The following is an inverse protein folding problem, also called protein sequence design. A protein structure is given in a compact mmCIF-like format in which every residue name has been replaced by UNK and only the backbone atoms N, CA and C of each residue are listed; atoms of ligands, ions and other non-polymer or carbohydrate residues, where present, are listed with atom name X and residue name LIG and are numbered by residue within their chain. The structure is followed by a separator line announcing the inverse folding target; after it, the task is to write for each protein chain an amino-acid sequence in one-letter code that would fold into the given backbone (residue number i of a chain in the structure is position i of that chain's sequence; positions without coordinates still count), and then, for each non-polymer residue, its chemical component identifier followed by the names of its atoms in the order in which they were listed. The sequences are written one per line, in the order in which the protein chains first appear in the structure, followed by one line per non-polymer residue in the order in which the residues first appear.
data_IF_989450841475
#
_entry.id   IF_989450841475
#
_cell.length_a   1.000
_cell.length_b   1.000
_cell.length_c   1.000
_cell.angle_alpha   90.00
_cell.angle_beta   90.00
_cell.angle_gamma   90.00
#
_symmetry.space_group_name_H-M   'P 1'
#
loop_
_entity.id
_entity.type
_entity.pdbx_description
1 polymer ?
#
# COMPACT_ATOMS: atom_id res chain seq x y z
N UNK A 1 57.73 -125.24 -28.28
CA UNK A 1 57.57 -123.39 -28.28
C UNK A 1 57.35 -123.34 -26.62
N UNK A 2 58.82 -122.27 -25.94
CA UNK A 2 58.83 -122.15 -24.92
C UNK A 2 58.72 -120.93 -24.45
N UNK A 3 57.70 -120.67 -23.37
CA UNK A 3 57.38 -118.83 -23.43
C UNK A 3 58.02 -118.76 -21.62
N UNK A 4 58.70 -117.16 -21.75
CA UNK A 4 58.97 -116.97 -20.67
C UNK A 4 58.41 -116.83 -19.04
N UNK A 5 58.66 -117.55 -18.80
CA UNK A 5 58.14 -117.87 -17.18
C UNK A 5 57.63 -116.43 -16.33
N UNK A 6 58.10 -115.11 -17.18
CA UNK A 6 57.75 -113.61 -16.54
C UNK A 6 57.16 -112.58 -17.36
N UNK A 7 57.42 -112.95 -18.82
CA UNK A 7 56.72 -112.12 -19.50
C UNK A 7 55.55 -112.78 -20.26
N UNK A 8 55.99 -114.13 -20.12
CA UNK A 8 55.30 -115.13 -20.94
C UNK A 8 55.23 -114.78 -22.72
N UNK A 9 56.50 -114.22 -22.95
CA UNK A 9 56.47 -114.42 -24.61
C UNK A 9 57.32 -115.49 -24.73
N UNK A 10 57.07 -115.66 -26.01
CA UNK A 10 57.70 -116.95 -27.05
C UNK A 10 59.19 -116.61 -27.10
N UNK A 11 60.26 -117.57 -26.96
CA UNK A 11 61.62 -117.51 -26.92
C UNK A 11 62.15 -118.89 -27.64
N UNK A 12 63.31 -118.90 -28.04
CA UNK A 12 63.85 -119.76 -28.79
C UNK A 12 64.75 -120.88 -27.77
N UNK A 13 64.69 -122.06 -27.61
CA UNK A 13 65.74 -123.10 -27.26
C UNK A 13 67.05 -122.61 -27.30
N UNK A 14 67.95 -121.92 -26.35
CA UNK A 14 69.20 -121.92 -26.50
C UNK A 14 69.59 -120.15 -26.20
N UNK A 15 68.33 -119.73 -26.01
CA UNK A 15 68.66 -118.18 -25.54
C UNK A 15 68.84 -118.33 -23.94
N UNK A 16 70.08 -117.41 -23.66
CA UNK A 16 70.03 -117.58 -22.24
C UNK A 16 68.98 -116.49 -21.24
N UNK A 17 68.75 -115.31 -21.91
CA UNK A 17 67.87 -114.43 -21.82
C UNK A 17 66.40 -114.17 -22.43
N UNK A 18 65.73 -113.79 -21.33
CA UNK A 18 64.43 -113.26 -22.29
C UNK A 18 64.59 -112.07 -23.09
N UNK A 19 64.47 -111.92 -24.64
CA UNK A 19 64.68 -110.80 -25.16
C UNK A 19 63.34 -109.83 -24.62
N UNK A 20 62.46 -109.78 -24.09
CA UNK A 20 61.17 -108.71 -23.62
C UNK A 20 61.76 -108.48 -22.16
N UNK A 21 61.86 -109.43 -21.29
CA UNK A 21 61.94 -108.84 -20.15
C UNK A 21 63.22 -109.00 -19.08
N UNK A 22 64.28 -109.54 -20.00
CA UNK A 22 65.84 -109.82 -19.33
C UNK A 22 65.92 -110.90 -18.55
N UNK A 23 64.72 -111.66 -18.07
CA UNK A 23 64.48 -112.72 -17.29
C UNK A 23 66.12 -113.92 -17.92
N UNK A 24 66.81 -114.28 -17.05
CA UNK A 24 67.36 -115.41 -17.16
C UNK A 24 66.59 -116.78 -17.57
N UNK A 25 66.76 -117.74 -18.56
CA UNK A 25 65.76 -118.40 -19.03
C UNK A 25 67.21 -119.98 -19.51
N UNK A 26 68.37 -119.98 -18.61
CA UNK A 26 69.51 -120.91 -18.64
C UNK A 26 68.74 -122.01 -17.96
N UNK A 27 68.67 -123.46 -18.35
CA UNK A 27 68.33 -124.27 -18.16
C UNK A 27 69.08 -124.59 -16.50
N UNK A 28 68.43 -125.16 -15.47
CA UNK A 28 68.66 -125.72 -14.27
C UNK A 28 69.79 -126.46 -14.27
N UNK A 29 71.15 -126.73 -13.80
CA UNK A 29 72.07 -127.78 -14.05
C UNK A 29 71.39 -129.06 -13.50
N UNK A 30 70.81 -130.19 -13.66
CA UNK A 30 70.59 -131.21 -13.10
C UNK A 30 71.29 -132.02 -11.92
N UNK A 31 72.42 -131.27 -11.02
CA UNK A 31 73.39 -131.90 -9.96
C UNK A 31 72.62 -132.51 -9.18
N UNK A 32 71.24 -132.13 -8.71
CA UNK A 32 70.75 -133.13 -7.38
C UNK A 32 70.33 -134.23 -7.73
N UNK A 33 71.03 -135.35 -7.02
CA UNK A 33 70.83 -136.73 -7.71
C UNK A 33 69.83 -136.67 -5.78
N UNK A 34 68.37 -136.51 -6.51
CA UNK A 34 67.08 -136.64 -5.63
C UNK A 34 65.77 -135.63 -6.13
N UNK A 35 64.66 -135.44 -5.55
CA UNK A 35 64.21 -134.60 -5.57
C UNK A 35 64.49 -133.51 -4.70
N UNK A 36 64.21 -132.47 -5.76
CA UNK A 36 64.47 -130.96 -5.16
C UNK A 36 63.73 -130.59 -4.09
N UNK A 37 64.59 -130.07 -2.84
CA UNK A 37 64.23 -129.86 -2.00
C UNK A 37 63.10 -129.25 -2.13
N UNK A 38 61.94 -128.71 -1.08
CA UNK A 38 60.65 -128.10 -0.99
C UNK A 38 61.17 -126.84 -0.90
N UNK A 39 61.99 -126.50 -0.05
CA UNK A 39 62.21 -125.46 1.03
C UNK A 39 63.14 -124.72 -0.17
N UNK A 40 64.06 -125.23 -1.36
CA UNK A 40 64.53 -124.26 -2.46
C UNK A 40 63.49 -124.12 -3.58
N UNK A 41 62.62 -124.95 -4.09
CA UNK A 41 61.31 -124.79 -4.76
C UNK A 41 60.93 -124.00 -4.41
N UNK A 42 60.41 -123.59 -3.42
CA UNK A 42 59.73 -122.31 -2.63
C UNK A 42 60.08 -120.36 -2.86
N UNK A 43 61.63 -121.17 -2.41
CA UNK A 43 62.09 -120.03 -3.13
C UNK A 43 62.39 -119.47 -3.95
N UNK A 44 62.31 -120.40 -4.95
CA UNK A 44 62.52 -120.06 -6.82
C UNK A 44 61.11 -119.38 -7.24
N UNK A 45 60.17 -119.91 -6.62
CA UNK A 45 58.31 -119.64 -7.22
C UNK A 45 58.38 -118.36 -6.33
N UNK A 46 58.96 -117.88 -5.62
CA UNK A 46 58.84 -116.50 -4.47
C UNK A 46 59.65 -115.49 -5.33
N UNK A 47 60.81 -115.82 -5.98
CA UNK A 47 61.53 -114.98 -6.65
C UNK A 47 60.74 -114.58 -8.37
N UNK A 48 60.25 -115.92 -8.63
CA UNK A 48 59.60 -115.64 -10.24
C UNK A 48 58.25 -114.86 -10.07
N UNK A 49 57.90 -114.82 -8.89
CA UNK A 49 56.35 -114.60 -8.63
C UNK A 49 56.95 -112.65 -8.55
N UNK A 50 58.01 -112.59 -7.59
CA UNK A 50 58.75 -110.98 -7.56
C UNK A 50 58.87 -110.28 -9.21
N UNK A 51 59.69 -111.38 -9.76
CA UNK A 51 59.51 -110.94 -10.68
C UNK A 51 58.74 -110.63 -11.65
N UNK A 52 57.59 -111.46 -11.96
CA UNK A 52 56.34 -111.15 -12.57
C UNK A 52 55.68 -109.83 -11.97
N UNK A 53 55.44 -109.43 -10.67
CA UNK A 53 55.37 -108.23 -10.22
C UNK A 53 56.07 -107.30 -10.37
N UNK A 54 57.24 -106.96 -10.66
CA UNK A 54 58.33 -106.01 -11.04
C UNK A 54 57.84 -106.18 -12.71
N UNK A 55 57.86 -106.69 -13.35
CA UNK A 55 57.59 -106.93 -15.08
C UNK A 55 56.65 -106.04 -14.86
N UNK A 56 55.54 -106.73 -14.49
CA UNK A 56 53.56 -105.67 -14.63
C UNK A 56 54.04 -104.81 -14.09
N UNK A 57 54.70 -104.34 -12.73
CA UNK A 57 54.88 -102.93 -12.36
C UNK A 57 55.54 -101.79 -13.61
N UNK A 58 56.62 -102.63 -14.07
CA UNK A 58 57.20 -101.75 -15.35
C UNK A 58 56.85 -101.48 -16.14
N UNK A 59 55.77 -101.72 -16.85
CA UNK A 59 54.90 -102.21 -17.87
C UNK A 59 53.81 -100.46 -17.54
N UNK A 60 53.21 -100.67 -16.59
CA UNK A 60 52.73 -99.36 -15.64
C UNK A 60 53.59 -97.98 -15.76
N UNK A 61 54.46 -98.02 -15.57
CA UNK A 61 55.22 -97.00 -15.21
C UNK A 61 55.13 -95.72 -16.46
N UNK A 62 55.13 -95.86 -17.88
CA UNK A 62 54.68 -94.56 -18.32
C UNK A 62 53.16 -93.87 -18.73
N UNK A 63 52.48 -94.71 -18.19
CA UNK A 63 51.26 -94.72 -17.97
C UNK A 63 50.74 -93.91 -17.00
N UNK A 64 51.68 -94.09 -15.54
CA UNK A 64 51.85 -93.28 -14.37
C UNK A 64 52.47 -92.09 -14.58
N UNK A 65 53.43 -91.95 -15.25
CA UNK A 65 54.22 -91.05 -15.56
C UNK A 65 53.46 -89.99 -16.41
N UNK A 66 52.51 -90.38 -17.65
CA UNK A 66 52.27 -89.80 -17.97
C UNK A 66 50.47 -89.03 -17.07
N UNK A 67 50.56 -89.88 -16.59
CA UNK A 67 48.77 -89.32 -15.32
C UNK A 67 49.73 -88.00 -14.57
N UNK A 68 51.03 -88.38 -14.28
CA UNK A 68 51.33 -87.62 -13.31
C UNK A 68 51.37 -86.00 -13.97
N UNK A 69 52.30 -86.40 -15.02
CA UNK A 69 52.42 -84.85 -15.99
C UNK A 69 50.65 -84.31 -16.27
N UNK A 70 50.10 -85.06 -16.74
CA UNK A 70 48.90 -84.47 -17.01
C UNK A 70 48.06 -83.47 -15.29
N UNK A 71 48.58 -84.53 -14.43
CA UNK A 71 48.23 -84.35 -13.34
C UNK A 71 48.79 -82.82 -12.77
N UNK A 72 49.92 -82.72 -13.10
CA UNK A 72 50.45 -81.37 -12.71
C UNK A 72 49.83 -80.14 -13.67
N UNK A 73 49.73 -81.04 -15.03
CA UNK A 73 49.62 -79.63 -15.91
C UNK A 73 47.79 -78.94 -15.44
N UNK A 74 47.28 -79.77 -15.00
CA UNK A 74 45.27 -79.63 -14.32
C UNK A 74 46.30 -78.64 -13.24
N UNK A 75 46.67 -79.03 -11.97
CA UNK A 75 47.35 -78.48 -10.42
C UNK A 75 47.26 -77.20 -11.50
N UNK A 76 48.52 -76.79 -12.30
CA UNK A 76 48.79 -75.48 -12.91
C UNK A 76 48.06 -74.97 -13.13
N UNK A 77 47.01 -74.90 -14.60
CA UNK A 77 45.65 -74.30 -14.87
C UNK A 77 44.56 -74.06 -13.38
N UNK A 78 44.46 -75.11 -12.83
CA UNK A 78 43.46 -74.38 -11.35
C UNK A 78 44.51 -73.01 -10.48
N UNK A 79 45.99 -73.72 -10.60
CA UNK A 79 46.25 -72.29 -10.00
C UNK A 79 46.30 -70.88 -10.22
N UNK A 80 46.58 -70.86 -11.86
CA UNK A 80 46.16 -69.90 -12.39
C UNK A 80 45.08 -69.37 -12.44
N UNK A 81 43.47 -70.37 -12.64
CA UNK A 81 42.61 -69.72 -12.53
C UNK A 81 41.93 -69.07 -11.14
N UNK A 82 42.41 -69.53 -10.35
CA UNK A 82 42.12 -68.95 -8.70
C UNK A 82 43.01 -68.08 -8.59
N UNK A 83 44.04 -68.03 -8.96
CA UNK A 83 44.97 -66.06 -9.21
C UNK A 83 44.32 -65.46 -10.23
N UNK A 84 43.68 -65.81 -10.92
CA UNK A 84 42.88 -64.83 -11.85
C UNK A 84 41.59 -64.42 -11.17
N UNK A 85 40.97 -65.27 -10.54
CA UNK A 85 39.41 -64.83 -9.75
C UNK A 85 40.00 -64.13 -8.39
N UNK A 86 40.47 -64.67 -7.86
CA UNK A 86 41.20 -64.00 -6.81
C UNK A 86 41.90 -62.10 -7.19
N UNK A 87 42.56 -61.83 -8.52
CA UNK A 87 42.24 -60.66 -8.65
C UNK A 87 40.97 -59.74 -9.19
N UNK A 88 40.58 -60.72 -9.90
CA UNK A 88 39.27 -59.81 -10.20
C UNK A 88 38.36 -59.19 -9.38
N UNK A 89 38.69 -60.79 -8.17
CA UNK A 89 37.21 -60.57 -7.21
C UNK A 89 37.69 -59.15 -6.25
N UNK A 90 39.44 -59.23 -6.57
CA UNK A 90 39.96 -57.73 -5.56
C UNK A 90 39.33 -56.51 -6.21
N UNK A 91 39.76 -56.60 -7.44
CA UNK A 91 39.11 -55.66 -8.45
C UNK A 91 37.52 -55.08 -8.17
N UNK A 92 36.67 -56.01 -8.25
CA UNK A 92 35.38 -55.64 -8.07
C UNK A 92 35.45 -55.37 -6.88
N UNK A 93 35.56 -55.48 -5.89
CA UNK A 93 34.93 -55.32 -4.51
C UNK A 93 36.10 -53.74 -4.11
N UNK A 94 37.11 -53.33 -4.78
CA UNK A 94 37.28 -51.89 -4.61
C UNK A 94 36.92 -50.96 -5.51
N UNK A 95 36.30 -51.56 -6.56
CA UNK A 95 35.15 -51.20 -7.34
C UNK A 95 33.59 -50.68 -6.61
N UNK A 96 33.44 -51.79 -5.67
CA UNK A 96 32.09 -51.65 -4.90
C UNK A 96 32.49 -50.68 -3.88
N UNK A 97 33.69 -50.57 -2.78
CA UNK A 97 33.80 -49.31 -2.33
C UNK A 97 33.72 -47.77 -2.85
N UNK A 98 34.40 -47.74 -3.58
CA UNK A 98 34.39 -46.60 -4.46
C UNK A 98 33.25 -46.30 -4.75
N UNK A 99 32.06 -47.17 -5.48
CA UNK A 99 31.02 -46.58 -5.90
C UNK A 99 29.82 -46.33 -4.58
N UNK A 100 30.73 -47.00 -3.48
CA UNK A 100 29.70 -46.96 -2.34
C UNK A 100 30.11 -45.52 -1.54
N UNK A 101 31.04 -44.79 -1.89
CA UNK A 101 32.08 -43.60 -1.14
C UNK A 101 30.95 -42.77 -1.97
N UNK A 102 31.01 -42.84 -3.25
CA UNK A 102 30.13 -42.12 -4.55
C UNK A 102 28.73 -41.56 -3.76
N UNK A 103 28.31 -42.87 -3.73
CA UNK A 103 26.54 -42.97 -3.59
C UNK A 103 26.41 -42.03 -1.87
N UNK A 104 26.95 -42.04 -1.04
CA UNK A 104 27.70 -41.69 0.10
C UNK A 104 27.16 -40.21 -0.23
N UNK A 105 28.48 -39.46 -0.77
CA UNK A 105 28.84 -38.21 -1.40
C UNK A 105 27.70 -37.92 -2.01
N UNK A 106 27.45 -38.13 -2.97
CA UNK A 106 25.77 -37.81 -3.57
C UNK A 106 24.51 -38.11 -2.48
N UNK A 107 24.32 -38.51 -1.55
CA UNK A 107 23.02 -38.84 -0.75
C UNK A 107 23.18 -37.58 0.43
N UNK A 108 25.17 -36.91 0.72
CA UNK A 108 25.26 -35.82 1.49
C UNK A 108 24.70 -34.60 0.45
N UNK A 109 25.44 -34.66 -0.66
CA UNK A 109 24.80 -33.54 -1.40
C UNK A 109 23.40 -33.07 -1.33
N UNK A 110 22.63 -33.90 -1.62
CA UNK A 110 21.51 -34.30 -2.13
C UNK A 110 20.42 -33.56 -0.53
N UNK A 111 20.97 -34.12 0.75
CA UNK A 111 20.36 -33.83 1.52
C UNK A 111 20.67 -32.02 1.63
N UNK A 112 21.86 -31.40 1.80
CA UNK A 112 22.15 -30.54 1.46
C UNK A 112 21.16 -29.45 0.51
N UNK A 113 21.20 -30.01 -0.25
CA UNK A 113 20.28 -29.03 -1.38
C UNK A 113 18.95 -29.64 -1.47
N UNK A 114 18.28 -30.36 -0.13
CA UNK A 114 16.52 -30.39 0.38
C UNK A 114 16.39 -29.46 1.33
N UNK A 115 18.04 -29.12 1.81
CA UNK A 115 17.69 -28.32 3.34
C UNK A 115 17.74 -26.89 2.32
N UNK A 116 18.39 -26.62 1.71
CA UNK A 116 18.54 -25.35 0.87
C UNK A 116 17.12 -25.24 0.40
N UNK A 117 16.51 -25.60 -0.38
CA UNK A 117 15.39 -26.11 -0.91
C UNK A 117 14.23 -25.25 0.23
N UNK A 118 14.13 -26.21 1.23
CA UNK A 118 13.37 -25.99 2.48
C UNK A 118 13.27 -24.39 2.92
N UNK A 119 14.48 -24.30 2.91
CA UNK A 119 15.28 -22.44 3.40
C UNK A 119 14.45 -21.29 2.84
N UNK A 120 15.04 -21.42 1.31
CA UNK A 120 14.70 -20.78 0.09
C UNK A 120 12.73 -21.12 0.58
N UNK A 121 12.18 -21.85 0.56
CA UNK A 121 10.45 -22.56 0.34
C UNK A 121 9.55 -21.21 1.51
N UNK A 122 10.66 -21.52 3.13
CA UNK A 122 10.08 -20.19 3.93
C UNK A 122 10.38 -18.68 3.23
N UNK A 123 11.90 -18.18 3.34
CA UNK A 123 11.69 -17.20 2.74
C UNK A 123 10.92 -16.63 1.74
N UNK A 124 10.56 -17.57 0.37
CA UNK A 124 9.62 -17.08 -0.27
C UNK A 124 8.20 -16.66 0.42
N UNK A 125 8.16 -17.96 0.86
CA UNK A 125 6.59 -17.48 2.29
C UNK A 125 6.32 -16.36 2.96
N UNK A 126 7.54 -15.42 3.58
CA UNK A 126 7.75 -14.30 4.01
C UNK A 126 7.54 -13.52 3.35
N UNK A 127 8.13 -13.03 2.25
CA UNK A 127 8.57 -12.61 1.31
C UNK A 127 6.62 -12.35 1.14
N UNK A 128 6.13 -13.21 0.58
CA UNK A 128 4.57 -12.81 0.14
C UNK A 128 3.98 -12.84 1.03
N UNK A 129 3.72 -13.18 2.59
CA UNK A 129 3.55 -12.29 3.54
C UNK A 129 3.75 -10.75 3.66
N UNK A 130 5.07 -10.50 3.34
CA UNK A 130 5.27 -9.28 3.52
C UNK A 130 5.08 -8.26 2.34
N UNK A 131 4.44 -8.61 1.03
CA UNK A 131 4.08 -8.13 -0.25
C UNK A 131 2.48 -8.07 -0.15
N UNK A 132 2.49 -8.60 0.59
CA UNK A 132 0.28 -8.77 0.80
C UNK A 132 -0.03 -7.63 1.91
N UNK A 133 0.74 -7.63 2.55
CA UNK A 133 0.93 -6.31 3.85
C UNK A 133 1.32 -4.92 3.17
N UNK A 134 2.24 -5.09 2.49
CA UNK A 134 2.86 -3.82 1.75
C UNK A 134 1.73 -3.23 0.55
N UNK A 135 0.97 -4.36 0.28
CA UNK A 135 -0.23 -3.86 -0.98
C UNK A 135 -1.70 -3.41 -0.40
N UNK A 136 -1.95 -3.56 1.07
CA UNK A 136 -3.05 -3.37 1.94
C UNK A 136 -2.59 -2.13 2.12
N UNK A 137 -1.64 -1.82 3.10
CA UNK A 137 -0.82 -0.57 3.35
C UNK A 137 -0.96 0.61 1.93
N UNK A 138 -0.38 -0.04 0.93
CA UNK A 138 -0.67 1.10 -0.31
C UNK A 138 -1.88 1.26 -0.66
N UNK A 139 -3.12 0.35 -0.75
CA UNK A 139 -4.14 0.71 -0.69
C UNK A 139 -5.24 1.46 0.07
N UNK A 140 -5.06 1.21 1.47
CA UNK A 140 -5.30 2.30 2.56
C UNK A 140 -4.89 3.49 2.36
N UNK A 141 -3.34 3.95 2.05
CA UNK A 141 -3.06 5.34 1.55
C UNK A 141 -3.31 6.11 0.46
N UNK A 142 -3.79 5.33 -0.68
CA UNK A 142 -4.35 5.33 -1.74
C UNK A 142 -5.90 5.98 -1.62
N UNK A 143 -6.37 5.45 -0.34
CA UNK A 143 -7.95 5.91 -0.49
C UNK A 143 -7.87 7.20 1.01
N UNK A 144 -6.87 7.54 1.77
CA UNK A 144 -6.73 8.26 2.55
C UNK A 144 -6.48 9.53 1.41
N UNK A 145 -5.21 10.01 0.78
CA UNK A 145 -5.45 10.68 -0.61
C UNK A 145 -6.38 10.96 -1.45
N UNK A 146 -7.31 9.90 -1.41
CA UNK A 146 -8.73 10.48 -2.47
C UNK A 146 -9.57 10.79 -1.55
N UNK A 147 -9.65 10.81 0.03
CA UNK A 147 -10.42 11.56 0.36
C UNK A 147 -10.37 13.37 0.69
N UNK A 148 -8.93 13.40 1.16
CA UNK A 148 -8.02 14.20 1.24
C UNK A 148 -7.90 15.34 0.34
N UNK A 149 -8.09 14.72 -1.50
CA UNK A 149 -8.58 15.18 -2.36
C UNK A 149 -9.85 15.79 -2.26
N UNK A 150 -10.78 15.18 -2.24
CA UNK A 150 -11.86 15.28 -2.00
C UNK A 150 -12.58 16.84 -1.02
N UNK A 151 -11.95 16.38 0.09
CA UNK A 151 -11.57 17.07 1.47
C UNK A 151 -11.58 18.62 0.83
N UNK A 152 -10.01 19.06 0.12
CA UNK A 152 -9.73 19.85 -0.33
C UNK A 152 -10.17 20.62 -1.23
N UNK A 153 -10.90 19.94 -2.18
CA UNK A 153 -11.72 20.40 -3.21
C UNK A 153 -13.23 21.28 -2.80
N UNK A 154 -13.84 20.40 -1.54
CA UNK A 154 -14.85 21.04 -0.71
C UNK A 154 -13.98 22.53 -0.23
N UNK A 155 -12.80 22.37 0.36
CA UNK A 155 -12.91 23.32 1.10
C UNK A 155 -12.82 24.67 -0.02
N UNK A 156 -11.86 24.48 -0.94
CA UNK A 156 -11.68 26.01 -1.98
C UNK A 156 -12.91 26.22 -2.53
N UNK A 157 -14.07 25.33 -2.79
CA UNK A 157 -15.42 26.00 -2.75
C UNK A 157 -15.72 26.49 -2.21
N UNK A 158 -15.76 26.12 -0.93
CA UNK A 158 -16.38 27.24 0.39
C UNK A 158 -15.12 28.58 0.41
N UNK A 159 -14.11 28.09 0.07
CA UNK A 159 -13.31 29.86 0.16
C UNK A 159 -13.82 30.76 -0.91
N UNK A 160 -13.95 30.03 -2.58
CA UNK A 160 -14.59 31.26 -3.75
C UNK A 160 -16.27 31.58 -3.02
N UNK A 161 -16.81 30.97 -2.38
CA UNK A 161 -18.13 31.60 -1.60
C UNK A 161 -18.02 32.44 -0.80
N UNK A 162 -17.01 32.46 -0.11
CA UNK A 162 -16.74 33.73 1.02
C UNK A 162 -16.31 34.38 0.58
N UNK A 163 -15.38 34.42 -0.68
CA UNK A 163 -14.61 35.50 -1.04
C UNK A 163 -15.87 36.56 -2.45
N UNK A 164 -16.65 35.31 -2.37
CA UNK A 164 -17.66 35.90 -3.84
C UNK A 164 -18.56 37.30 -2.32
N UNK A 165 -19.06 36.50 -1.19
CA UNK A 165 -20.17 37.35 -0.27
C UNK A 165 -19.17 38.19 0.50
N UNK A 166 -17.83 38.23 0.55
CA UNK A 166 -16.50 39.56 0.85
C UNK A 166 -17.30 40.64 -0.42
N UNK A 167 -16.25 40.20 -1.52
CA UNK A 167 -17.01 41.37 -2.23
C UNK A 167 -18.57 41.86 -2.36
N UNK A 168 -19.23 40.96 -2.13
CA UNK A 168 -20.63 41.98 -2.46
C UNK A 168 -21.13 42.66 -0.88
N UNK A 169 -20.65 42.01 0.28
CA UNK A 169 -20.28 43.63 1.38
C UNK A 169 -19.74 44.37 0.78
N UNK A 170 -18.44 44.56 0.88
CA UNK A 170 -17.57 45.19 0.50
C UNK A 170 -18.27 46.23 -0.46
N UNK A 171 -19.25 46.19 -1.50
CA UNK A 171 -19.75 46.73 -2.42
C UNK A 171 -20.80 47.29 -1.84
N UNK A 172 -21.77 46.80 -0.87
CA UNK A 172 -22.83 47.50 -0.36
C UNK A 172 -22.10 48.39 0.63
N UNK A 173 -21.26 47.95 1.61
CA UNK A 173 -20.66 49.23 2.46
C UNK A 173 -20.07 50.59 1.48
N UNK A 174 -19.91 49.99 0.61
CA UNK A 174 -19.22 51.18 -0.20
C UNK A 174 -20.45 52.57 -1.08
N UNK A 175 -21.37 51.16 -1.33
CA UNK A 175 -23.04 52.48 -1.31
C UNK A 175 -23.69 52.86 -0.11
N UNK A 176 -23.43 52.18 0.98
CA UNK A 176 -23.79 53.06 2.38
C UNK A 176 -22.74 53.98 2.84
N UNK A 177 -21.72 54.16 2.42
CA UNK A 177 -20.94 55.13 2.74
C UNK A 177 -21.30 56.40 1.75
N UNK A 178 -21.21 55.87 0.20
CA UNK A 178 -21.76 57.06 -0.31
C UNK A 178 -23.36 58.10 0.04
N UNK A 179 -24.43 57.04 0.11
CA UNK A 179 -25.61 57.38 1.04
C UNK A 179 -25.50 58.12 2.12
N UNK A 180 -24.30 57.90 3.24
CA UNK A 180 -23.81 59.03 4.30
C UNK A 180 -23.52 60.60 3.86
N UNK A 181 -22.70 60.25 2.90
CA UNK A 181 -22.30 61.45 2.01
C UNK A 181 -23.40 62.55 1.70
N UNK A 182 -24.17 61.60 1.07
CA UNK A 182 -25.19 62.83 0.24
C UNK A 182 -25.91 63.05 1.24
N UNK A 183 -26.68 62.31 2.62
CA UNK A 183 -27.72 62.75 3.48
C UNK A 183 -26.96 63.89 4.61
N UNK A 184 -25.40 64.08 4.49
CA UNK A 184 -24.65 64.73 5.50
C UNK A 184 -24.32 66.12 4.39
N UNK A 185 -24.56 65.96 3.33
CA UNK A 185 -24.75 67.22 2.41
C UNK A 185 -26.09 67.82 2.27
N UNK A 186 -27.11 67.06 2.30
CA UNK A 186 -28.54 67.25 2.46
C UNK A 186 -28.81 67.65 4.09
N UNK A 187 -28.38 67.31 5.55
CA UNK A 187 -28.12 67.96 6.20
C UNK A 187 -27.62 69.44 6.22
N UNK A 188 -27.10 69.82 5.88
CA UNK A 188 -26.50 71.06 6.18
C UNK A 188 -26.88 72.19 4.93
N UNK A 189 -27.50 71.88 4.31
CA UNK A 189 -28.43 72.34 2.98
C UNK A 189 -29.61 72.77 3.69
N UNK A 190 -30.14 71.65 4.68
CA UNK A 190 -31.27 72.28 5.93
C UNK A 190 -30.95 72.91 6.72
N UNK A 191 -29.69 72.93 7.25
CA UNK A 191 -28.97 73.72 8.09
C UNK A 191 -29.31 75.31 7.73
N UNK A 192 -28.65 75.24 6.40
CA UNK A 192 -28.41 76.59 5.97
C UNK A 192 -29.98 77.09 5.45
N UNK A 193 -31.07 76.59 5.15
CA UNK A 193 -31.98 76.81 4.40
C UNK A 193 -33.64 77.25 5.94
N UNK A 194 -32.79 76.31 6.72
CA UNK A 194 -33.34 76.87 8.54
C UNK A 194 -32.62 78.41 8.84
N UNK A 195 -31.51 78.62 8.98
CA UNK A 195 -31.00 79.71 9.26
C UNK A 195 -31.77 81.37 8.30
N UNK A 196 -31.97 80.67 7.07
CA UNK A 196 -32.34 81.85 6.01
C UNK A 196 -33.88 81.65 6.66
N UNK A 197 -34.65 81.24 6.58
CA UNK A 197 -36.22 81.07 7.21
C UNK A 197 -36.02 81.69 8.70
N UNK A 198 -34.95 81.37 9.47
CA UNK A 198 -35.47 81.91 10.63
C UNK A 198 -35.20 83.42 10.56
N UNK A 199 -33.74 84.05 9.73
CA UNK A 199 -34.04 85.02 9.59
C UNK A 199 -34.80 86.26 9.12
N UNK A 200 -35.48 85.52 7.92
CA UNK A 200 -36.38 85.80 7.54
C UNK A 200 -37.74 86.39 8.70
N UNK A 201 -38.06 84.97 9.62
CA UNK A 201 -38.84 85.12 10.48
C UNK A 201 -38.69 86.31 11.27
N UNK A 202 -37.49 86.69 11.48
CA UNK A 202 -36.98 87.58 12.46
C UNK A 202 -37.09 88.96 11.84
N UNK A 203 -36.48 89.19 10.70
CA UNK A 203 -37.10 90.38 9.89
C UNK A 203 -38.67 91.06 9.71
N UNK A 204 -39.39 89.81 9.52
CA UNK A 204 -40.45 90.30 9.55
C UNK A 204 -41.33 90.24 11.09
N UNK A 205 -40.42 89.52 11.92
CA UNK A 205 -41.42 90.32 12.86
C UNK A 205 -41.27 91.36 13.28
N UNK A 206 -39.51 92.14 13.09
CA UNK A 206 -38.95 93.59 13.39
C UNK A 206 -40.27 94.40 12.75
N UNK A 207 -40.48 94.13 11.13
CA UNK A 207 -41.41 94.96 10.57
C UNK A 207 -42.71 95.14 10.83
N UNK A 208 -42.95 94.14 11.43
CA UNK A 208 -44.74 93.98 11.80
C UNK A 208 -44.70 95.15 13.45
N UNK A 209 -44.04 94.58 13.99
CA UNK A 209 -43.79 95.49 15.36
C UNK A 209 -43.43 97.26 14.72
N UNK A 210 -42.91 97.20 13.92
CA UNK A 210 -42.67 98.97 13.63
C UNK A 210 -43.88 99.26 12.79
N UNK A 211 -44.23 98.57 12.34
CA UNK A 211 -45.70 98.76 10.88
C UNK A 211 -47.07 98.57 12.49
N UNK A 212 -46.91 98.30 13.42
CA UNK A 212 -47.58 98.22 14.87
C UNK A 212 -47.62 99.68 15.40
N UNK A 213 -46.38 99.69 15.74
CA UNK A 213 -46.51 101.05 16.28
C UNK A 213 -46.74 102.08 15.51
N UNK A 214 -46.33 102.39 14.31
CA UNK A 214 -46.70 103.66 13.47
C UNK A 214 -48.37 103.29 13.62
N UNK A 215 -48.49 102.38 13.42
CA UNK A 215 -50.48 102.16 13.24
C UNK A 215 -51.13 103.03 14.51
N UNK A 216 -50.72 102.65 15.51
CA UNK A 216 -50.97 102.99 16.59
C UNK A 216 -51.08 104.57 17.36
N UNK A 217 -49.49 104.88 16.51
CA UNK A 217 -49.60 106.40 16.71
C UNK A 217 -50.56 107.21 15.73
N UNK A 218 -50.74 106.52 14.82
CA UNK A 218 -52.09 107.50 13.71
C UNK A 218 -53.09 106.86 14.12
N UNK A 219 -53.44 106.16 15.06
CA UNK A 219 -55.12 105.95 15.62
C UNK A 219 -54.84 107.25 16.48
N UNK A 220 -54.15 107.00 17.62
CA UNK A 220 -53.70 108.34 18.54
C UNK A 220 -53.77 109.75 17.95
N UNK A 221 -53.16 109.85 16.82
CA UNK A 221 -53.42 111.00 16.14
C UNK A 221 -55.14 111.90 15.34
N UNK A 222 -55.55 110.86 14.63
CA UNK A 222 -56.45 110.60 14.28
C UNK A 222 -57.74 110.74 15.67
N UNK A 223 -57.56 110.06 16.69
CA UNK A 223 -58.73 110.02 18.24
C UNK A 223 -58.32 111.70 18.80
N UNK A 224 -57.08 112.24 18.59
CA UNK A 224 -57.22 113.63 19.29
C UNK A 224 -57.74 114.51 18.49
N UNK A 225 -57.69 113.96 17.12
CA UNK A 225 -58.80 114.94 16.13
C UNK A 225 -59.83 114.72 16.10
N UNK A 226 -60.34 113.56 16.28
CA UNK A 226 -62.24 113.55 16.64
C UNK A 226 -62.05 113.95 17.63
N UNK A 227 -61.39 114.14 18.67
CA UNK A 227 -61.63 115.02 20.18
C UNK A 227 -62.35 116.34 20.21
N UNK A 228 -61.02 117.17 19.07
CA UNK A 228 -61.20 118.11 18.63
C UNK A 228 -62.24 118.06 18.24
N UNK A 229 -62.53 118.06 17.07
CA UNK A 229 -63.67 118.01 16.46
C UNK A 229 -65.08 117.91 17.16
N UNK A 230 -65.10 116.94 18.07
CA UNK A 230 -66.36 116.92 19.06
C UNK A 230 -66.55 117.98 20.13
N UNK A 231 -65.02 118.64 20.43
CA UNK A 231 -65.30 119.87 21.43
C UNK A 231 -65.46 120.72 20.37
N UNK A 232 -65.48 121.16 19.37
CA UNK A 232 -65.80 122.37 18.60
C UNK A 232 -67.34 122.01 17.98
N UNK A 233 -67.78 120.59 17.79
CA UNK A 233 -69.21 120.61 17.29
C UNK A 233 -70.14 120.89 18.92
N UNK A 234 -69.71 120.98 20.13
CA UNK A 234 -70.23 121.16 21.21
C UNK A 234 -69.92 122.31 21.40
N UNK A 235 -69.42 123.18 21.07
CA UNK A 235 -69.58 124.39 21.06
C UNK A 235 -70.85 125.32 20.48
N UNK A 236 -70.48 124.62 18.74
CA UNK A 236 -71.26 124.96 17.51
C UNK A 236 -72.73 124.46 18.33
N UNK A 237 -72.97 123.49 19.00
CA UNK A 237 -74.06 123.23 18.93
C UNK A 237 -75.06 124.27 20.37
N UNK A 238 -73.87 124.94 21.18
CA UNK A 238 -73.98 125.52 22.50
C UNK A 238 -74.43 127.03 22.17
N UNK A 239 -73.79 127.58 20.61
CA UNK A 239 -73.65 128.82 20.34
C UNK A 239 -74.95 128.61 19.23
N UNK A 240 -75.43 127.47 18.59
CA UNK A 240 -76.95 126.93 18.00
C UNK A 240 -77.91 126.78 18.74
N UNK A 241 -77.68 126.64 20.52
CA UNK A 241 -78.76 127.03 21.36
C UNK A 241 -79.03 128.59 21.93
N UNK A 242 -78.03 129.01 21.68
CA UNK A 242 -77.67 130.41 22.23
C UNK A 242 -78.91 131.29 21.31
N UNK A 243 -78.57 131.02 20.11
CA UNK A 243 -79.00 131.49 18.60
C UNK A 243 -80.63 131.10 18.58
N UNK A 244 -80.70 130.07 18.74
CA UNK A 244 -81.98 129.50 19.27
C UNK A 244 -82.80 130.39 19.91
N UNK A 245 -82.51 130.49 21.38
CA UNK A 245 -82.91 131.41 22.46
C UNK A 245 -83.24 132.66 22.14
N UNK A 246 -81.86 133.39 21.71
CA UNK A 246 -82.26 134.89 21.15
C UNK A 246 -83.30 134.75 20.09
N UNK A 247 -83.05 134.15 19.36
CA UNK A 247 -84.61 133.73 18.31
C UNK A 247 -85.92 133.74 18.87
N UNK A 248 -85.94 132.92 19.59
CA UNK A 248 -87.02 132.76 21.13
C UNK A 248 -87.69 134.08 21.42
N UNK A 249 -86.32 134.15 22.51
CA UNK A 249 -86.61 135.98 22.67
C UNK A 249 -87.19 136.94 21.75
N UNK A 250 -86.60 137.34 20.53
CA UNK A 250 -86.58 137.73 19.42
C UNK A 250 -87.92 137.64 18.83
N UNK A 251 -88.86 136.70 18.99
CA UNK A 251 -90.08 135.76 18.50
C UNK A 251 -90.97 135.98 19.25
N UNK A 252 -90.92 136.32 21.18
CA UNK A 252 -91.53 136.61 22.11
C UNK A 252 -91.64 138.11 22.18
N UNK A 253 -90.64 139.04 21.69
CA UNK A 253 -90.43 140.63 21.05
C UNK A 253 -91.63 140.93 20.21
N UNK A 254 -91.68 140.06 18.65
CA UNK A 254 -92.40 140.08 18.44
C UNK A 254 -93.73 139.94 18.07
N UNK A 255 -94.12 138.85 19.44
CA UNK A 255 -95.29 138.81 19.82
C UNK A 255 -95.49 139.71 20.90
N UNK A 256 -94.79 140.50 21.46
CA UNK A 256 -94.87 141.98 22.14
C UNK A 256 -95.05 142.97 21.23
N UNK A 257 -94.90 143.20 19.87
CA UNK A 257 -95.43 143.61 18.84
C UNK A 257 -96.17 143.74 18.13
N UNK A 258 -96.72 142.67 18.25
CA UNK A 258 -97.97 142.43 17.37
C UNK A 258 -99.30 142.89 18.21
N UNK A 259 -100.04 144.20 17.76
CA UNK A 259 -101.45 144.29 18.86
C UNK A 259 -102.09 143.76 18.54
N UNK A 260 -103.08 142.58 19.63
CA UNK A 260 -104.30 142.11 19.76
C UNK A 260 -105.29 143.33 19.98
N UNK A 261 -105.60 144.19 18.73
CA UNK A 261 -107.16 144.54 18.58
C UNK A 261 -108.12 143.58 17.99
N UNK A 262 -108.76 142.45 19.47
CA UNK A 262 -110.35 142.36 18.93
C UNK A 262 -110.56 141.28 17.95
N UNK A 263 -111.13 140.28 18.98
CA UNK A 263 -112.20 139.57 18.80
C UNK A 263 -112.34 138.18 17.90
N UNK A 264 -113.28 137.11 18.37
CA UNK A 264 -114.13 136.95 18.88
C UNK A 264 -114.57 135.78 19.23
N UNK A 265 -114.36 134.64 20.20
CA UNK A 265 -115.26 133.46 20.69
C UNK A 265 -115.24 132.25 20.37
N UNK A 266 -114.78 131.55 21.67
CA UNK A 266 -115.25 130.31 22.12
C UNK A 266 -115.03 129.12 21.45
N UNK A 267 -115.12 127.70 21.98
CA UNK A 267 -115.25 126.21 22.64
C UNK A 267 -114.05 125.81 22.66
#
# INVERSE_FOLDING_TARGET
MNNCPVCNSKYLEGEGTCQICSWDLTPYPLTFVGQIPDAYISKEKVKLTWAREIWVNQQQLPEIAQLQQEKIKLETVIHKNQTEFAQERSHLQSKIESLNHEKNDLNTKLQGLTDERSQLQLQTETITQEKTKIEQERSHLQNQVAQLTQENERLLKKIKAHEQERSQFQGTLESFKQQQIILQQNIKKLETEKSELQNQANRTQIQLKADLSQAEAKLLNVEQERRRLQGQLQEVQTELKKVQDERERLREKLSSLKPEKGGIWDL
#
